data_IF_139888412298
#
_entry.id   IF_139888412298
#
_cell.length_a   1.000
_cell.length_b   1.000
_cell.length_c   1.000
_cell.angle_alpha   90.00
_cell.angle_beta   90.00
_cell.angle_gamma   90.00
#
_symmetry.space_group_name_H-M   'P 1'
#
loop_
_entity.id
_entity.type
_entity.pdbx_description
1 polymer ?
#
# COMPACT_ATOMS: atom_id res chain seq x y z
N UNK A 1 -44.06 69.01 -10.21
CA UNK A 1 -44.28 68.70 -11.75
C UNK A 1 -44.07 67.39 -12.30
N UNK A 2 -44.69 66.51 -12.51
CA UNK A 2 -44.46 64.82 -12.55
C UNK A 2 -44.03 64.91 -13.92
N UNK A 3 -43.30 63.34 -14.84
CA UNK A 3 -42.10 62.83 -14.43
C UNK A 3 -41.10 62.48 -15.58
N UNK A 4 -40.57 60.58 -15.60
CA UNK A 4 -40.58 59.89 -15.73
C UNK A 4 -38.90 59.52 -17.28
N UNK A 5 -38.50 58.42 -16.93
CA UNK A 5 -39.00 56.78 -17.26
C UNK A 5 -37.61 56.16 -16.93
N UNK A 6 -37.26 54.90 -15.64
CA UNK A 6 -37.63 53.53 -16.46
C UNK A 6 -37.27 53.26 -17.59
N UNK A 7 -35.76 52.02 -16.57
CA UNK A 7 -35.13 51.06 -16.78
C UNK A 7 -35.59 49.82 -15.56
N UNK A 8 -36.72 48.85 -16.79
CA UNK A 8 -36.86 47.60 -15.73
C UNK A 8 -36.01 46.85 -16.85
N UNK A 9 -35.46 45.91 -15.70
CA UNK A 9 -34.53 44.64 -16.12
C UNK A 9 -35.37 43.59 -15.35
N UNK A 10 -36.15 42.82 -15.20
CA UNK A 10 -36.44 41.62 -14.73
C UNK A 10 -35.46 41.04 -12.91
N UNK A 11 -36.29 41.06 -12.40
CA UNK A 11 -37.56 40.22 -11.99
C UNK A 11 -36.71 38.85 -12.15
N UNK A 12 -35.96 38.06 -11.42
CA UNK A 12 -36.36 36.42 -11.36
C UNK A 12 -35.81 36.10 -9.66
N UNK A 13 -37.36 36.18 -8.90
CA UNK A 13 -37.41 35.00 -7.52
C UNK A 13 -36.91 34.52 -6.35
N UNK A 14 -37.46 35.19 -5.98
CA UNK A 14 -36.92 34.85 -4.89
C UNK A 14 -37.77 33.38 -3.49
N UNK A 15 -36.76 33.30 -2.55
CA UNK A 15 -37.21 32.04 -1.72
C UNK A 15 -38.20 30.74 -2.11
N UNK A 16 -36.99 29.72 -1.70
CA UNK A 16 -37.31 28.67 -1.01
C UNK A 16 -36.04 28.26 -0.22
N UNK A 17 -35.97 28.24 1.55
CA UNK A 17 -35.40 27.64 2.47
C UNK A 17 -36.72 26.09 2.85
N UNK A 18 -35.91 25.20 2.71
CA UNK A 18 -35.81 23.92 3.62
C UNK A 18 -35.08 23.12 3.03
N UNK A 19 -34.25 22.53 3.42
CA UNK A 19 -34.07 21.26 3.89
C UNK A 19 -32.34 21.25 4.29
N UNK A 20 -32.65 21.00 5.90
CA UNK A 20 -31.55 20.62 6.65
C UNK A 20 -31.81 18.90 7.10
N UNK A 21 -31.10 17.94 6.27
CA UNK A 21 -31.12 16.83 6.82
C UNK A 21 -30.48 15.96 5.84
N UNK A 22 -29.43 15.10 6.09
CA UNK A 22 -29.12 13.73 5.29
C UNK A 22 -27.69 13.82 4.04
N UNK A 23 -26.58 14.17 4.84
CA UNK A 23 -25.43 14.20 3.55
C UNK A 23 -24.71 13.52 4.59
N UNK A 24 -24.92 13.15 5.60
CA UNK A 24 -23.87 12.00 6.54
C UNK A 24 -23.27 10.63 5.71
N UNK A 25 -22.36 10.23 5.67
CA UNK A 25 -21.64 9.37 5.03
C UNK A 25 -21.68 9.36 3.35
N UNK A 26 -20.78 10.26 2.71
CA UNK A 26 -20.20 10.15 1.59
C UNK A 26 -19.28 9.61 1.89
N UNK A 27 -18.61 8.55 2.83
CA UNK A 27 -17.39 7.84 3.32
C UNK A 27 -17.21 6.67 2.13
N UNK A 28 -16.95 6.79 1.06
CA UNK A 28 -16.75 5.99 0.14
C UNK A 28 -15.54 5.38 0.27
N UNK A 29 -14.81 4.86 1.12
CA UNK A 29 -15.46 3.24 1.51
C UNK A 29 -15.02 2.37 0.34
N UNK A 30 -13.84 2.95 -0.85
CA UNK A 30 -13.98 2.23 -1.68
C UNK A 30 -11.98 1.27 -1.22
N UNK A 31 -12.29 0.04 -1.09
CA UNK A 31 -11.89 -1.18 -1.36
C UNK A 31 -10.31 -0.96 0.23
N UNK A 32 -11.15 -1.04 1.33
CA UNK A 32 -10.42 -1.76 2.35
C UNK A 32 -10.16 -3.60 1.58
N UNK A 33 -8.87 -3.72 0.81
CA UNK A 33 -8.36 -5.17 0.80
C UNK A 33 -7.78 -5.30 1.39
N UNK A 34 -8.42 -5.57 2.99
CA UNK A 34 -8.17 -6.56 3.64
C UNK A 34 -8.64 -7.86 2.61
N UNK A 35 -7.83 -8.80 2.11
CA UNK A 35 -7.64 -9.68 1.69
C UNK A 35 -7.56 -10.07 0.08
N UNK A 36 -6.86 -9.35 -0.98
CA UNK A 36 -6.55 -9.79 -1.80
C UNK A 36 -4.86 -9.89 -1.54
N UNK A 37 -4.64 -11.01 -1.78
CA UNK A 37 -3.18 -11.24 -1.76
C UNK A 37 -2.54 -10.47 -2.84
N UNK A 38 -1.41 -9.59 -2.63
CA UNK A 38 -1.33 -8.40 -3.58
C UNK A 38 -0.86 -9.30 -5.25
N UNK A 39 -1.03 -8.76 -6.17
CA UNK A 39 -1.04 -9.20 -7.76
C UNK A 39 0.15 -10.13 -7.77
N UNK A 40 1.37 -9.48 -7.31
CA UNK A 40 2.60 -9.88 -7.13
C UNK A 40 2.34 -11.30 -6.56
N UNK A 41 1.65 -12.25 -5.50
CA UNK A 41 1.82 -13.43 -4.94
C UNK A 41 1.09 -13.91 -5.63
N UNK A 42 0.90 -13.95 -6.81
CA UNK A 42 -0.40 -14.64 -7.89
C UNK A 42 0.98 -15.41 -8.86
N UNK A 43 1.99 -14.85 -9.21
CA UNK A 43 2.90 -15.01 -9.82
C UNK A 43 4.49 -15.55 -9.43
N UNK A 44 4.47 -15.59 -7.52
CA UNK A 44 5.35 -15.99 -6.97
C UNK A 44 4.59 -16.48 -5.51
N UNK A 45 5.38 -18.23 -6.14
CA UNK A 45 5.08 -19.03 -4.83
C UNK A 45 5.99 -18.80 -4.02
N UNK A 46 5.71 -19.46 -2.77
CA UNK A 46 6.60 -19.65 -1.34
C UNK A 46 7.85 -20.54 -2.05
N UNK A 47 9.10 -20.19 -1.76
CA UNK A 47 9.70 -20.84 -1.69
C UNK A 47 10.45 -21.62 -0.48
N UNK A 48 11.14 -22.58 -0.95
CA UNK A 48 11.32 -23.48 0.54
C UNK A 48 11.98 -22.82 2.01
N UNK A 49 11.18 -23.29 2.65
CA UNK A 49 11.96 -22.46 4.06
C UNK A 49 11.68 -21.37 4.12
N UNK A 50 10.41 -20.23 2.94
CA UNK A 50 10.13 -19.17 3.61
C UNK A 50 8.48 -19.07 2.92
N UNK A 51 7.48 -18.08 3.44
CA UNK A 51 6.60 -17.77 2.98
C UNK A 51 6.76 -16.44 2.99
N UNK A 52 6.17 -16.11 1.59
CA UNK A 52 6.02 -14.48 1.24
C UNK A 52 4.36 -13.89 1.67
N UNK A 53 4.62 -12.48 2.18
CA UNK A 53 2.69 -12.53 3.01
C UNK A 53 3.03 -11.13 2.76
N UNK A 54 1.23 -10.48 2.73
CA UNK A 54 1.24 -9.44 2.85
C UNK A 54 1.12 -8.79 4.29
N UNK A 55 1.51 -6.89 4.71
CA UNK A 55 1.27 -6.92 5.83
C UNK A 55 -0.03 -6.85 6.13
N UNK A 56 -0.10 -6.77 7.40
CA UNK A 56 -1.60 -6.70 8.18
C UNK A 56 -1.25 -6.35 9.49
N UNK A 57 -2.15 -5.85 9.82
CA UNK A 57 -2.49 -5.09 11.49
C UNK A 57 -1.56 -3.71 11.29
N UNK A 58 -0.76 -3.44 12.47
CA UNK A 58 0.35 -2.27 12.55
C UNK A 58 1.06 -2.31 11.47
N UNK A 59 2.08 -3.56 10.96
CA UNK A 59 2.85 -3.57 10.16
C UNK A 59 2.65 -3.06 8.41
N UNK A 60 0.83 -2.66 8.12
CA UNK A 60 0.68 -2.16 7.19
C UNK A 60 1.23 -0.43 7.20
N UNK A 61 1.90 -0.27 7.79
CA UNK A 61 2.14 1.40 8.00
C UNK A 61 3.74 1.51 7.79
N UNK A 62 4.24 0.21 7.89
CA UNK A 62 5.82 0.03 8.03
C UNK A 62 5.93 -0.52 6.45
N UNK A 63 5.04 -0.96 5.91
CA UNK A 63 5.49 -1.00 4.11
C UNK A 63 4.88 -0.30 3.39
N UNK A 64 5.99 0.55 2.29
CA UNK A 64 6.09 1.44 1.57
C UNK A 64 5.39 1.15 0.67
N UNK A 65 6.55 -0.39 -0.31
CA UNK A 65 5.46 -0.87 -1.66
C UNK A 65 4.81 -2.29 -1.47
N UNK A 66 4.07 -2.23 -1.32
CA UNK A 66 3.09 -3.67 -0.93
C UNK A 66 2.66 -4.18 -2.30
N UNK A 67 2.50 -3.36 -3.47
CA UNK A 67 2.13 -4.25 -4.58
C UNK A 67 3.68 -4.70 -5.60
N UNK A 68 4.80 -3.92 -5.11
CA UNK A 68 5.76 -3.97 -5.76
C UNK A 68 6.73 -5.49 -5.70
N UNK A 69 6.37 -5.57 -4.06
CA UNK A 69 7.19 -6.76 -3.25
C UNK A 69 6.28 -7.32 -1.77
N UNK A 70 6.56 -8.57 -1.48
CA UNK A 70 6.10 -8.77 0.22
C UNK A 70 6.36 -7.78 0.75
N UNK A 71 5.14 -7.45 1.63
CA UNK A 71 4.92 -6.71 3.01
C UNK A 71 6.11 -7.20 4.00
N UNK A 72 5.75 -8.98 4.04
CA UNK A 72 6.53 -9.63 4.95
C UNK A 72 6.95 -10.41 4.37
N UNK A 73 8.14 -11.23 4.66
CA UNK A 73 9.16 -12.80 4.73
C UNK A 73 8.65 -12.99 5.96
N UNK A 74 8.15 -14.82 6.26
CA UNK A 74 8.72 -15.49 7.29
C UNK A 74 9.07 -16.75 7.11
N UNK A 75 10.58 -17.47 7.74
CA UNK A 75 11.29 -18.00 7.84
C UNK A 75 10.87 -19.30 8.30
N UNK A 76 11.35 -20.40 8.04
CA UNK A 76 11.08 -21.70 9.00
C UNK A 76 11.07 -21.53 10.14
N UNK A 77 11.39 -20.67 11.16
CA UNK A 77 11.85 -20.87 12.36
C UNK A 77 10.57 -19.63 13.33
N UNK A 78 9.82 -18.98 12.54
CA UNK A 78 8.65 -18.44 12.07
C UNK A 78 9.43 -16.47 12.68
N UNK A 79 10.24 -16.29 12.37
CA UNK A 79 10.83 -15.15 12.35
C UNK A 79 10.31 -14.57 11.30
N UNK A 80 9.87 -12.78 11.60
CA UNK A 80 9.22 -12.60 10.52
C UNK A 80 10.31 -11.18 10.54
N UNK A 81 10.12 -10.94 8.98
CA UNK A 81 10.95 -9.91 8.74
C UNK A 81 10.05 -9.04 7.74
N UNK A 82 9.49 -7.74 8.11
CA UNK A 82 8.73 -6.76 7.47
C UNK A 82 9.94 -5.68 6.56
N UNK A 83 9.10 -5.20 5.60
CA UNK A 83 9.84 -4.73 4.65
C UNK A 83 10.12 -3.14 4.93
N UNK A 84 10.91 -2.87 4.93
CA UNK A 84 11.05 -0.98 5.64
C UNK A 84 11.90 -0.33 4.14
N UNK A 85 12.46 -0.77 3.25
CA UNK A 85 13.02 -0.18 1.98
C UNK A 85 13.26 -0.30 0.60
N UNK A 86 13.32 0.56 -0.36
CA UNK A 86 13.85 0.20 -1.49
C UNK A 86 14.75 0.52 -2.08
N UNK A 87 15.63 -0.22 -2.89
CA UNK A 87 16.85 0.85 -3.74
C UNK A 87 17.15 0.43 -4.78
N UNK A 88 18.09 0.55 -5.74
CA UNK A 88 17.99 -0.05 -6.94
C UNK A 88 18.64 -1.51 -7.19
N UNK A 89 17.93 -1.98 -8.17
CA UNK A 89 18.35 -3.23 -8.18
C UNK A 89 20.10 -3.59 -8.70
N UNK A 90 20.33 -4.32 -7.40
CA UNK A 90 21.78 -4.64 -7.62
C UNK A 90 21.76 -6.26 -6.80
N UNK A 91 22.68 -6.70 -7.02
CA UNK A 91 22.84 -7.85 -6.24
C UNK A 91 23.86 -8.01 -5.44
N UNK A 92 23.40 -8.28 -4.39
CA UNK A 92 24.46 -7.76 -2.90
C UNK A 92 25.68 -9.12 -2.93
N UNK A 93 26.35 -8.83 -2.15
CA UNK A 93 27.26 -9.87 -1.93
C UNK A 93 27.18 -11.28 -1.23
N UNK A 94 26.00 -10.88 -0.48
CA UNK A 94 25.36 -11.99 0.40
C UNK A 94 24.86 -13.30 -0.07
N UNK A 95 24.72 -14.51 1.33
CA UNK A 95 24.24 -15.27 0.59
C UNK A 95 22.81 -15.88 0.34
N UNK A 96 22.56 -16.40 -0.70
CA UNK A 96 21.32 -16.55 -0.76
C UNK A 96 20.47 -17.36 -0.64
N UNK A 97 19.40 -17.69 0.10
CA UNK A 97 18.68 -18.30 1.10
C UNK A 97 17.56 -18.49 0.50
N UNK A 98 16.70 -17.86 -0.43
CA UNK A 98 16.05 -18.35 -1.11
C UNK A 98 15.56 -18.27 -2.73
N UNK A 99 14.94 -18.42 -3.53
CA UNK A 99 14.68 -18.28 -5.09
C UNK A 99 13.38 -18.64 -5.28
N UNK A 100 12.59 -17.27 -5.81
CA UNK A 100 11.29 -17.96 -6.21
C UNK A 100 10.96 -16.95 -7.73
N UNK A 101 10.71 -17.77 -9.12
CA UNK A 101 10.16 -16.87 -10.39
C UNK A 101 11.81 -15.63 -10.79
N UNK A 102 11.44 -15.06 -10.53
CA UNK A 102 13.15 -13.80 -10.62
C UNK A 102 13.40 -13.62 -9.65
N UNK A 103 12.83 -13.82 -8.28
CA UNK A 103 13.00 -13.28 -6.98
C UNK A 103 14.12 -13.46 -6.54
N UNK A 104 15.11 -13.35 -5.38
CA UNK A 104 16.48 -13.97 -4.84
C UNK A 104 15.81 -13.13 -3.73
N UNK A 105 16.21 -13.55 -2.87
CA UNK A 105 16.07 -13.51 -1.27
C UNK A 105 17.46 -13.51 -0.96
N UNK A 106 17.89 -12.72 -0.44
CA UNK A 106 19.83 -12.24 0.43
C UNK A 106 19.69 -12.29 1.86
N UNK A 107 20.17 -13.41 2.47
CA UNK A 107 20.72 -12.82 3.92
C UNK A 107 21.96 -12.15 4.15
N UNK A 108 21.79 -10.88 4.36
CA UNK A 108 22.46 -9.90 4.83
C UNK A 108 22.77 -9.25 6.18
N UNK A 109 21.96 -9.92 6.87
CA UNK A 109 22.54 -10.18 8.48
C UNK A 109 21.56 -11.08 8.88
N UNK A 110 21.51 -11.22 10.46
CA UNK A 110 20.94 -11.81 11.16
C UNK A 110 19.28 -11.89 11.44
N UNK A 111 19.45 -10.69 11.26
CA UNK A 111 18.00 -9.87 11.22
C UNK A 111 17.64 -9.04 10.32
N UNK A 112 18.46 -9.43 9.21
CA UNK A 112 17.85 -8.85 7.78
C UNK A 112 17.79 -9.50 6.50
N UNK A 113 17.24 -9.33 5.61
CA UNK A 113 16.95 -10.29 4.41
C UNK A 113 17.09 -8.50 3.16
N UNK A 114 17.80 -9.47 2.18
CA UNK A 114 17.28 -8.12 0.89
C UNK A 114 17.02 -9.37 -0.33
N UNK A 115 15.54 -8.65 -1.30
CA UNK A 115 15.31 -9.59 -1.63
C UNK A 115 15.23 -8.44 -2.95
N UNK A 116 16.18 -9.66 -4.19
CA UNK A 116 16.55 -8.93 -5.07
C UNK A 116 14.81 -9.40 -6.29
N UNK A 117 14.39 -8.31 -6.83
CA UNK A 117 13.76 -8.57 -8.41
C UNK A 117 14.49 -7.63 -9.48
N UNK A 118 13.81 -8.00 -10.74
CA UNK A 118 14.49 -6.90 -11.93
C UNK A 118 14.52 -5.78 -11.76
N UNK A 119 13.60 -5.11 -11.11
CA UNK A 119 13.20 -3.86 -11.36
C UNK A 119 14.02 -3.12 -9.78
N UNK A 120 13.76 -3.67 -8.67
CA UNK A 120 14.32 -2.88 -7.18
C UNK A 120 15.31 -4.12 -6.23
N UNK A 121 15.56 -3.86 -5.50
CA UNK A 121 15.91 -4.19 -4.29
C UNK A 121 15.43 -3.85 -3.21
N UNK A 122 14.46 -4.56 -2.65
CA UNK A 122 13.75 -4.67 -1.40
C UNK A 122 13.96 -4.94 -0.05
N UNK A 123 14.71 -4.46 1.09
CA UNK A 123 15.46 -4.10 2.37
C UNK A 123 13.79 -4.68 3.41
N UNK A 124 14.16 -5.93 3.85
CA UNK A 124 13.05 -6.00 5.06
C UNK A 124 13.99 -6.44 6.79
N UNK A 125 13.46 -6.33 8.21
CA UNK A 125 14.10 -6.14 8.86
C UNK A 125 13.33 -7.24 9.96
N UNK A 126 13.68 -8.27 10.83
CA UNK A 126 13.10 -8.45 11.76
C UNK A 126 13.36 -7.23 13.51
N UNK A 127 12.38 -8.05 13.69
CA UNK A 127 12.07 -7.46 15.45
C UNK A 127 11.57 -6.14 15.11
N UNK A 128 11.25 -5.26 14.14
CA UNK A 128 10.08 -4.35 13.95
C UNK A 128 8.88 -5.07 14.73
N UNK A 129 8.47 -3.85 15.99
CA UNK A 129 7.23 -4.19 16.27
C UNK A 129 6.26 -3.24 15.73
N UNK A 130 5.40 -4.38 14.77
CA UNK A 130 4.13 -3.89 14.39
C UNK A 130 3.48 -5.40 13.97
#
# INVERSE_FOLDING_TARGET
>A
MSPLPGARDRATLALVTLAVLAAVLGGCGGSNSAGGSPAWRATHPDPSGFSFRAASGVCVITVRYPDEAPGLIVDQTANTFVQVGRGAAHRPPDMVVARSGDWTVFRTAADHLALLTPAALFDYRSGIRC
#
